data_IF_139343574782
#
_entry.id   IF_139343574782
#
_cell.length_a   1.000
_cell.length_b   1.000
_cell.length_c   1.000
_cell.angle_alpha   90.00
_cell.angle_beta   90.00
_cell.angle_gamma   90.00
#
_symmetry.space_group_name_H-M   'P 1'
#
loop_
_entity.id
_entity.type
_entity.pdbx_description
1 polymer ?
#
# COMPACT_ATOMS: atom_id res chain seq x y z
N UNK A 1 46.31 -7.08 -19.46
CA UNK A 1 45.19 -6.15 -19.55
C UNK A 1 44.42 -4.48 -20.08
N UNK A 2 43.91 -4.68 -21.14
CA UNK A 2 43.24 -3.48 -21.31
C UNK A 2 41.47 -2.69 -20.14
N UNK A 3 42.09 -1.84 -19.20
CA UNK A 3 40.73 -1.40 -18.68
C UNK A 3 40.09 -0.72 -19.54
N UNK A 4 38.54 -1.36 -19.70
CA UNK A 4 37.67 -0.62 -20.09
C UNK A 4 36.92 0.86 -19.42
N UNK A 5 37.33 1.68 -19.73
CA UNK A 5 36.65 3.23 -19.13
C UNK A 5 34.94 3.04 -19.54
N UNK A 6 34.08 2.61 -18.80
CA UNK A 6 32.56 3.08 -18.93
C UNK A 6 32.78 4.18 -19.40
N UNK A 7 32.26 4.95 -20.45
CA UNK A 7 31.97 6.18 -20.63
C UNK A 7 30.75 6.49 -20.09
N UNK A 8 29.85 6.78 -18.86
CA UNK A 8 28.67 6.91 -18.07
C UNK A 8 27.91 8.15 -19.51
N UNK A 9 27.51 8.02 -20.31
CA UNK A 9 27.02 8.96 -21.01
C UNK A 9 25.48 9.76 -20.63
N UNK A 10 25.95 10.73 -19.20
CA UNK A 10 24.99 11.33 -18.87
C UNK A 10 23.85 12.01 -19.65
N UNK A 11 22.49 11.15 -19.55
CA UNK A 11 21.24 11.80 -20.53
C UNK A 11 21.28 13.18 -19.99
N UNK A 12 21.22 14.38 -20.78
CA UNK A 12 21.20 15.69 -20.48
C UNK A 12 19.95 16.53 -20.71
N UNK A 13 18.92 15.75 -19.40
CA UNK A 13 17.67 15.90 -19.66
C UNK A 13 17.53 17.66 -19.25
N UNK A 14 17.33 18.82 -20.62
CA UNK A 14 17.19 19.35 -21.01
C UNK A 14 16.07 20.43 -19.57
N UNK A 15 16.35 21.71 -19.34
CA UNK A 15 15.46 22.60 -18.70
C UNK A 15 14.36 22.89 -19.67
N UNK A 16 13.59 22.04 -20.03
CA UNK A 16 12.10 22.83 -20.77
C UNK A 16 11.35 23.41 -19.68
N UNK A 17 11.52 24.79 -19.84
CA UNK A 17 10.35 25.60 -19.24
C UNK A 17 8.84 25.00 -19.58
N UNK A 18 8.46 24.48 -19.04
CA UNK A 18 7.18 24.32 -19.76
C UNK A 18 6.07 24.79 -18.43
N UNK A 19 5.11 25.46 -18.66
CA UNK A 19 4.44 26.63 -18.49
C UNK A 19 3.55 24.94 -18.03
N UNK A 20 2.55 25.30 -16.50
CA UNK A 20 1.59 25.32 -16.01
C UNK A 20 0.94 23.91 -16.81
N UNK A 21 1.61 23.15 -16.63
CA UNK A 21 0.99 21.28 -16.20
C UNK A 21 0.32 20.77 -15.50
N UNK A 22 -1.04 20.59 -15.64
CA UNK A 22 -1.88 19.97 -14.40
C UNK A 22 -0.82 18.95 -14.04
N UNK A 23 -0.89 18.51 -12.42
CA UNK A 23 0.42 17.99 -11.33
C UNK A 23 -0.96 16.73 -11.58
N UNK A 24 -0.94 15.59 -12.11
CA UNK A 24 -1.38 14.51 -12.02
C UNK A 24 -0.55 13.65 -10.75
N UNK A 25 -1.61 12.97 -10.16
CA UNK A 25 -1.28 11.95 -9.16
C UNK A 25 -0.66 10.68 -9.80
N UNK A 26 0.58 10.72 -9.84
CA UNK A 26 1.55 9.66 -10.01
C UNK A 26 1.60 7.92 -9.46
N UNK A 27 1.46 6.97 -9.54
CA UNK A 27 1.67 5.98 -8.40
C UNK A 27 2.10 4.80 -9.69
N UNK A 28 3.44 4.11 -8.40
CA UNK A 28 4.20 2.93 -9.02
C UNK A 28 3.09 1.49 -9.26
N UNK A 29 2.87 0.60 -10.74
CA UNK A 29 2.35 0.20 -10.70
C UNK A 29 2.95 -1.46 -10.28
N UNK A 30 4.50 -1.58 -10.66
CA UNK A 30 4.95 -2.56 -10.61
C UNK A 30 5.55 -2.84 -9.11
N UNK A 31 5.43 -4.01 -8.39
CA UNK A 31 5.79 -4.44 -7.04
C UNK A 31 6.75 -3.76 -6.47
N UNK A 32 8.21 -3.69 -7.01
CA UNK A 32 9.23 -3.57 -6.68
C UNK A 32 10.05 -2.46 -7.99
N UNK A 33 9.62 -0.95 -7.77
CA UNK A 33 10.37 -0.01 -8.95
C UNK A 33 11.81 0.19 -7.91
N UNK A 34 12.89 -0.09 -8.48
CA UNK A 34 14.30 0.72 -8.35
C UNK A 34 14.34 1.61 -8.58
N UNK A 35 14.36 2.89 -7.36
CA UNK A 35 14.81 3.89 -8.15
C UNK A 35 16.25 4.33 -8.18
N UNK A 36 16.97 5.18 -8.72
CA UNK A 36 18.26 4.99 -9.05
C UNK A 36 18.68 6.87 -9.48
N UNK A 37 20.12 6.49 -9.29
CA UNK A 37 21.21 7.86 -9.26
C UNK A 37 20.87 8.78 -10.32
N UNK A 38 20.86 7.79 -11.93
CA UNK A 38 20.58 8.35 -13.45
C UNK A 38 19.75 7.52 -13.96
N UNK A 39 18.77 7.71 -15.08
CA UNK A 39 18.18 7.53 -16.23
C UNK A 39 18.83 6.21 -16.90
N UNK A 40 19.22 4.94 -16.00
CA UNK A 40 19.98 3.77 -16.55
C UNK A 40 19.90 2.48 -16.23
N UNK A 41 19.86 1.62 -16.66
CA UNK A 41 19.92 0.22 -15.71
C UNK A 41 20.55 -0.39 -14.65
N UNK A 42 21.88 0.68 -15.29
CA UNK A 42 23.35 0.25 -14.74
C UNK A 42 23.72 1.04 -13.58
N UNK A 43 23.17 2.38 -13.15
CA UNK A 43 23.18 3.34 -12.95
C UNK A 43 22.95 2.84 -11.09
N UNK A 44 23.23 3.36 -10.30
CA UNK A 44 23.54 3.22 -8.39
C UNK A 44 22.13 3.10 -8.52
N UNK A 45 21.64 1.87 -7.36
CA UNK A 45 20.34 2.15 -6.73
C UNK A 45 20.33 3.04 -5.80
N UNK A 46 19.75 4.22 -5.72
CA UNK A 46 19.79 4.87 -4.45
C UNK A 46 18.03 4.27 -3.54
N UNK A 47 17.42 4.37 -4.04
CA UNK A 47 16.12 3.43 -3.30
C UNK A 47 15.07 2.28 -4.16
N UNK A 48 14.50 1.87 -3.49
CA UNK A 48 13.02 1.21 -3.66
C UNK A 48 11.88 1.75 -3.74
N UNK A 49 10.81 1.33 -4.53
CA UNK A 49 9.25 1.81 -4.22
C UNK A 49 8.46 0.89 -4.44
N UNK A 50 7.21 0.39 -3.92
CA UNK A 50 6.49 -0.36 -4.10
C UNK A 50 5.40 0.14 -4.87
N UNK A 51 4.48 -0.95 -5.70
CA UNK A 51 3.16 -0.64 -6.27
C UNK A 51 1.80 0.61 -5.15
N UNK A 52 1.19 1.27 -5.45
CA UNK A 52 0.66 1.93 -4.99
C UNK A 52 1.42 3.44 -4.70
N UNK A 53 2.57 3.29 -4.34
CA UNK A 53 3.65 4.55 -3.94
C UNK A 53 3.23 5.76 -4.86
N UNK A 54 3.12 6.78 -4.23
CA UNK A 54 2.73 8.17 -4.71
C UNK A 54 4.15 8.49 -5.06
N UNK A 55 4.10 9.20 -6.51
CA UNK A 55 5.84 9.83 -6.77
C UNK A 55 5.57 11.69 -7.12
N UNK A 56 6.15 11.65 -6.41
CA UNK A 56 6.25 13.35 -7.09
C UNK A 56 7.39 13.51 -8.01
N UNK A 57 6.46 13.22 -9.69
CA UNK A 57 7.41 13.68 -11.18
C UNK A 57 7.31 14.42 -11.14
N UNK A 58 8.97 14.79 -11.28
CA UNK A 58 9.21 16.37 -12.23
C UNK A 58 8.97 16.51 -13.59
N UNK A 59 9.32 15.31 -14.35
CA UNK A 59 9.32 15.41 -16.13
C UNK A 59 9.60 13.63 -15.79
N UNK A 60 9.27 13.35 -17.27
CA UNK A 60 9.26 12.00 -17.92
C UNK A 60 9.76 11.94 -19.34
N UNK A 61 11.28 11.54 -19.40
CA UNK A 61 11.36 11.58 -20.96
C UNK A 61 12.09 10.41 -20.94
N UNK A 62 12.33 9.84 -22.47
CA UNK A 62 13.19 8.56 -23.36
C UNK A 62 13.22 7.62 -21.96
N UNK A 63 11.85 7.12 -21.27
CA UNK A 63 11.22 6.30 -20.88
C UNK A 63 11.82 5.80 -19.44
N UNK A 64 12.00 7.04 -19.13
CA UNK A 64 12.55 7.39 -17.31
C UNK A 64 11.86 8.79 -16.88
N UNK A 65 11.28 8.42 -15.65
CA UNK A 65 10.80 9.86 -14.53
C UNK A 65 11.71 10.36 -13.81
N UNK A 66 11.86 11.23 -14.05
CA UNK A 66 12.81 12.19 -12.79
C UNK A 66 11.45 12.48 -11.37
N UNK A 67 11.86 12.37 -10.44
CA UNK A 67 11.31 12.28 -9.40
C UNK A 67 11.69 13.31 -7.93
N UNK A 68 11.24 13.55 -7.45
CA UNK A 68 11.62 13.87 -5.77
C UNK A 68 11.54 12.79 -4.71
N UNK A 69 12.65 12.29 -4.13
CA UNK A 69 12.46 11.28 -3.34
C UNK A 69 13.73 12.22 -1.74
N UNK A 70 12.86 12.57 -0.82
CA UNK A 70 13.49 12.91 0.31
C UNK A 70 14.35 14.28 0.20
N UNK A 71 13.65 15.12 -0.68
CA UNK A 71 14.30 16.29 -1.16
C UNK A 71 15.23 16.49 -2.19
N UNK A 72 15.70 14.98 -3.15
CA UNK A 72 16.90 14.89 -3.79
C UNK A 72 16.04 14.58 -5.17
N UNK A 73 16.08 14.80 -6.20
CA UNK A 73 16.27 14.08 -7.70
C UNK A 73 16.87 12.75 -8.04
N UNK A 74 15.99 12.18 -8.20
CA UNK A 74 16.26 10.14 -8.87
C UNK A 74 15.40 9.74 -9.60
N UNK A 75 15.50 8.67 -10.28
CA UNK A 75 15.24 8.53 -11.64
C UNK A 75 13.75 6.60 -11.10
N UNK A 76 13.11 6.79 -12.14
CA UNK A 76 12.58 5.83 -11.79
C UNK A 76 12.33 5.16 -13.71
N UNK A 77 11.79 3.77 -13.98
CA UNK A 77 11.58 3.48 -15.10
C UNK A 77 9.80 4.00 -15.26
N UNK A 78 9.53 4.79 -16.33
CA UNK A 78 8.19 5.25 -16.73
C UNK A 78 7.54 3.96 -16.84
N UNK A 79 7.69 2.92 -17.41
CA UNK A 79 6.92 2.20 -18.05
C UNK A 79 5.97 0.96 -16.75
N UNK A 80 6.76 1.42 -15.56
CA UNK A 80 6.24 1.21 -14.08
C UNK A 80 5.55 2.14 -13.37
N UNK A 81 5.12 3.10 -13.60
CA UNK A 81 4.73 4.52 -13.73
C UNK A 81 2.72 4.55 -14.46
N UNK A 82 1.94 5.41 -13.28
CA UNK A 82 0.96 5.45 -14.06
C UNK A 82 0.04 6.69 -13.41
N UNK A 83 0.36 7.78 -14.43
CA UNK A 83 -0.63 9.48 -13.95
C UNK A 83 -2.38 9.26 -14.40
N UNK A 84 -3.37 9.66 -13.33
CA UNK A 84 -4.28 9.59 -13.42
C UNK A 84 -5.09 10.76 -13.71
N UNK A 85 -5.61 11.58 -14.58
CA UNK A 85 -6.54 12.71 -15.09
C UNK A 85 -7.76 12.33 -15.38
N UNK A 86 -8.54 13.46 -14.87
CA UNK A 86 -10.42 13.17 -14.44
C UNK A 86 -10.53 14.75 -15.62
N UNK A 87 -11.42 14.14 -15.90
CA UNK A 87 -11.83 15.29 -17.36
C UNK A 87 -13.02 16.40 -16.68
N UNK A 88 -12.50 17.64 -17.77
CA UNK A 88 -13.32 18.59 -16.88
C UNK A 88 -14.23 19.50 -17.91
N UNK A 89 -14.17 19.23 -18.96
CA UNK A 89 -14.97 19.76 -19.92
C UNK A 89 -16.37 18.82 -20.30
N UNK A 90 -17.30 19.05 -20.41
CA UNK A 90 -18.89 18.15 -20.74
C UNK A 90 -18.52 17.32 -21.83
N UNK A 91 -17.79 18.13 -22.48
CA UNK A 91 -17.15 16.93 -24.27
C UNK A 91 -15.90 17.32 -24.28
N UNK A 92 -14.73 16.43 -24.34
CA UNK A 92 -13.29 16.42 -24.83
C UNK A 92 -12.86 15.55 -25.66
N UNK A 93 -12.62 16.54 -27.16
CA UNK A 93 -11.45 15.73 -28.07
C UNK A 93 -10.73 14.77 -28.18
N UNK A 94 -10.76 13.37 -28.33
CA UNK A 94 -9.39 12.74 -28.43
C UNK A 94 -9.49 13.06 -29.93
N UNK A 95 -7.89 13.25 -29.94
CA UNK A 95 -6.99 13.41 -31.11
C UNK A 95 -6.03 12.57 -31.70
N UNK A 96 -5.47 12.61 -32.93
CA UNK A 96 -4.40 11.95 -33.90
C UNK A 96 -2.97 12.42 -33.45
N UNK A 97 -3.26 13.97 -33.16
CA UNK A 97 -1.60 14.64 -33.11
C UNK A 97 -2.33 15.83 -31.72
N UNK A 98 -0.57 16.19 -31.03
CA UNK A 98 -1.01 17.16 -30.00
C UNK A 98 -1.24 18.68 -31.01
N UNK A 99 -2.19 18.66 -31.65
CA UNK A 99 -3.01 19.98 -32.05
C UNK A 99 -4.13 20.17 -32.25
N UNK A 100 -4.73 21.39 -32.99
CA UNK A 100 -6.39 21.32 -32.80
C UNK A 100 -6.75 20.97 -34.15
N UNK A 101 -5.82 20.82 -35.27
CA UNK A 101 -6.42 20.64 -36.36
C UNK A 101 -6.18 18.97 -36.60
N UNK A 102 -5.96 18.31 -35.91
CA UNK A 102 -5.40 16.72 -36.27
C UNK A 102 -6.58 16.12 -36.53
N UNK A 103 -6.98 14.91 -36.71
CA UNK A 103 -8.16 14.17 -36.75
C UNK A 103 -8.82 13.95 -35.22
N UNK A 104 -10.32 13.75 -35.18
CA UNK A 104 -10.20 13.51 -34.11
C UNK A 104 -11.42 12.06 -33.75
N UNK A 105 -10.67 11.48 -33.03
CA UNK A 105 -10.19 9.71 -32.93
C UNK A 105 -11.78 9.33 -32.08
N UNK A 106 -12.06 10.55 -31.10
CA UNK A 106 -13.08 10.56 -30.34
C UNK A 106 -13.59 11.52 -29.46
N UNK A 107 -14.41 10.75 -28.34
CA UNK A 107 -14.64 12.26 -27.67
C UNK A 107 -14.82 11.66 -26.31
N UNK A 108 -14.27 12.00 -24.95
CA UNK A 108 -14.67 12.04 -23.58
C UNK A 108 -15.55 13.15 -23.01
N UNK A 109 -15.88 12.69 -21.78
CA UNK A 109 -17.28 13.60 -21.40
C UNK A 109 -16.84 13.86 -19.76
N UNK A 110 -17.26 14.67 -18.96
CA UNK A 110 -16.94 15.56 -17.81
C UNK A 110 -16.47 14.05 -16.80
N UNK A 111 -15.71 14.12 -16.30
CA UNK A 111 -15.74 12.96 -14.84
C UNK A 111 -15.01 11.60 -15.15
N UNK A 112 -15.31 11.37 -16.79
CA UNK A 112 -13.88 10.38 -17.64
C UNK A 112 -12.62 10.12 -17.12
N UNK A 113 -11.98 8.86 -16.30
CA UNK A 113 -10.67 8.70 -15.78
C UNK A 113 -10.18 8.49 -17.15
N UNK A 114 -8.99 9.04 -17.39
CA UNK A 114 -7.58 8.90 -18.26
C UNK A 114 -6.45 8.30 -17.71
N UNK A 115 -6.16 7.64 -17.91
CA UNK A 115 -5.19 7.04 -17.39
C UNK A 115 -3.56 6.78 -18.36
N UNK A 116 -2.17 6.88 -18.04
CA UNK A 116 -1.25 6.97 -18.85
C UNK A 116 0.15 7.29 -18.43
N UNK A 117 1.04 6.10 -19.00
CA UNK A 117 2.69 6.17 -18.36
C UNK A 117 3.13 7.29 -18.80
N UNK A 118 2.54 8.42 -19.61
CA UNK A 118 2.80 9.39 -20.68
C UNK A 118 3.32 10.88 -19.82
N UNK A 119 4.12 11.71 -19.63
CA UNK A 119 3.54 13.13 -19.09
C UNK A 119 3.10 13.95 -20.17
N UNK A 120 2.46 15.06 -19.69
CA UNK A 120 2.30 16.39 -20.78
C UNK A 120 3.08 16.97 -21.37
N UNK A 121 2.63 17.11 -22.68
CA UNK A 121 3.91 17.72 -23.82
C UNK A 121 3.47 19.03 -24.10
N UNK A 122 3.82 19.88 -24.45
CA UNK A 122 3.23 21.34 -25.09
C UNK A 122 1.38 21.63 -25.06
N UNK A 123 1.52 21.57 -23.48
CA UNK A 123 0.23 21.53 -23.36
C UNK A 123 -1.13 20.48 -24.06
N UNK A 124 -0.81 18.94 -24.50
CA UNK A 124 -1.35 17.58 -24.56
C UNK A 124 -0.80 16.46 -24.36
N UNK A 125 -1.45 16.07 -23.51
CA UNK A 125 -1.52 14.79 -22.49
C UNK A 125 -1.63 13.87 -24.24
N UNK A 126 -0.55 12.47 -23.96
CA UNK A 126 -0.58 12.00 -24.56
C UNK A 126 -0.78 10.36 -23.98
N UNK A 127 -1.68 9.20 -24.42
CA UNK A 127 -2.41 8.30 -23.91
C UNK A 127 -3.21 7.11 -24.97
N UNK A 128 -3.61 6.22 -24.60
CA UNK A 128 -3.56 5.17 -25.72
C UNK A 128 -5.42 5.15 -25.49
N UNK A 129 -5.83 5.20 -26.88
CA UNK A 129 -7.47 5.43 -27.15
C UNK A 129 -7.61 4.27 -28.26
N UNK A 130 -8.13 3.19 -27.70
CA UNK A 130 -8.69 2.39 -28.49
C UNK A 130 -7.59 1.52 -29.14
N UNK A 131 -6.06 1.26 -28.53
CA UNK A 131 -5.01 0.60 -29.19
C UNK A 131 -4.29 1.32 -30.23
N UNK A 132 -4.67 3.13 -29.86
CA UNK A 132 -3.86 3.80 -30.43
C UNK A 132 -3.53 5.04 -29.92
N UNK A 133 -2.14 5.48 -30.33
CA UNK A 133 -1.62 6.50 -29.35
C UNK A 133 -2.41 7.84 -29.71
N UNK A 134 -3.04 8.82 -29.11
CA UNK A 134 -4.27 9.46 -28.66
C UNK A 134 -3.84 10.65 -28.38
N UNK A 135 -4.21 12.46 -28.37
CA UNK A 135 -3.94 13.17 -27.48
C UNK A 135 -5.10 14.46 -26.84
N UNK A 136 -5.47 14.55 -25.68
CA UNK A 136 -5.60 15.79 -25.42
C UNK A 136 -5.26 16.70 -24.64
N UNK A 137 -6.36 17.79 -24.73
CA UNK A 137 -5.57 19.25 -24.28
C UNK A 137 -6.04 19.34 -22.75
N UNK A 138 -4.66 19.14 -22.18
CA UNK A 138 -4.78 19.44 -20.77
C UNK A 138 -5.42 20.45 -19.79
N UNK A 139 -5.28 21.40 -20.18
CA UNK A 139 -6.62 22.74 -19.28
C UNK A 139 -7.94 22.19 -19.47
N UNK A 140 -8.30 21.28 -19.92
CA UNK A 140 -9.66 20.46 -19.96
C UNK A 140 -9.59 19.22 -18.80
N UNK A 141 -8.41 19.04 -17.89
CA UNK A 141 -7.35 17.76 -17.00
C UNK A 141 -7.52 18.13 -15.61
N UNK A 142 -8.13 17.27 -15.21
CA UNK A 142 -7.69 17.90 -13.39
C UNK A 142 -6.63 16.43 -12.91
N UNK A 143 -6.04 16.38 -12.11
CA UNK A 143 -5.50 15.53 -11.20
C UNK A 143 -6.07 15.26 -10.19
N UNK A 144 -7.33 15.68 -9.47
CA UNK A 144 -8.17 15.98 -8.53
C UNK A 144 -8.89 14.66 -9.09
N UNK A 145 -9.36 13.51 -7.82
CA UNK A 145 -10.62 12.70 -8.39
C UNK A 145 -11.47 13.76 -8.25
N UNK A 146 -12.69 13.55 -9.15
CA UNK A 146 -14.58 14.40 -8.59
C UNK A 146 -14.80 13.57 -7.52
N UNK A 147 -15.25 14.70 -6.21
CA UNK A 147 -16.23 14.72 -5.13
C UNK A 147 -17.53 14.12 -5.88
N UNK A 148 -17.52 12.59 -6.03
CA UNK A 148 -18.83 12.30 -5.66
C UNK A 148 -20.06 12.48 -4.65
N UNK A 149 -20.88 13.55 -5.20
CA UNK A 149 -21.49 13.86 -3.77
C UNK A 149 -22.56 12.65 -4.15
N UNK A 150 -22.66 11.90 -3.16
CA UNK A 150 -23.47 10.75 -2.71
C UNK A 150 -24.86 11.86 -2.37
N UNK A 151 -25.68 11.78 -3.03
CA UNK A 151 -27.21 12.03 -2.45
C UNK A 151 -27.58 11.65 -1.50
N UNK A 152 -27.43 12.09 -0.27
CA UNK A 152 -28.03 11.34 0.75
C UNK A 152 -29.66 10.89 0.30
N UNK A 153 -30.00 9.71 -0.08
CA UNK A 153 -31.03 9.17 0.74
C UNK A 153 -32.20 9.25 1.64
N UNK A 154 -33.38 10.11 1.59
CA UNK A 154 -33.94 10.40 2.76
C UNK A 154 -34.04 9.25 4.07
N UNK A 155 -33.52 8.91 4.76
CA UNK A 155 -34.07 8.01 5.94
C UNK A 155 -35.55 7.70 5.68
N UNK A 156 -36.19 6.77 4.98
CA UNK A 156 -37.85 6.60 5.22
C UNK A 156 -37.70 6.12 6.81
N UNK A 157 -38.79 6.31 7.52
CA UNK A 157 -38.23 6.72 9.24
C UNK A 157 -39.39 5.44 9.13
N UNK A 158 -38.12 4.32 9.90
CA UNK A 158 -38.75 2.87 10.30
C UNK A 158 -39.26 3.35 12.00
N UNK A 159 -40.41 2.51 11.56
CA UNK A 159 -41.76 2.78 12.98
C UNK A 159 -40.81 2.05 13.90
N UNK A 160 -40.85 2.41 15.16
CA UNK A 160 -40.29 1.94 16.32
C UNK A 160 -40.92 0.54 16.96
N UNK A 161 -40.01 -0.48 16.52
CA UNK A 161 -40.60 -2.03 17.21
C UNK A 161 -40.29 -1.93 18.86
N UNK A 162 -41.07 -2.27 19.16
CA UNK A 162 -41.11 -2.12 20.79
C UNK A 162 -40.81 -3.99 21.08
N UNK A 163 -39.18 -3.69 21.47
CA UNK A 163 -38.93 -5.30 22.05
C UNK A 163 -39.37 -5.22 23.54
N UNK A 164 -39.72 -6.14 24.42
CA UNK A 164 -39.91 -6.07 25.71
C UNK A 164 -38.96 -6.91 26.25
N UNK A 165 -38.05 -6.19 27.01
CA UNK A 165 -37.21 -6.79 27.89
C UNK A 165 -37.74 -7.18 29.51
N UNK A 166 -38.33 -8.74 29.31
CA UNK A 166 -38.71 -9.11 30.87
C UNK A 166 -37.56 -9.39 31.34
N UNK A 167 -37.12 -8.81 32.44
CA UNK A 167 -36.21 -8.78 33.44
C UNK A 167 -37.00 -9.78 34.70
N UNK A 168 -35.94 -10.84 35.29
CA UNK A 168 -36.57 -11.45 36.59
C UNK A 168 -35.35 -11.82 37.19
N UNK A 169 -34.65 -10.93 38.23
CA UNK A 169 -34.01 -11.31 39.32
C UNK A 169 -34.46 -10.58 40.02
N UNK A 170 -34.51 -11.04 41.50
CA UNK A 170 -35.04 -11.05 42.82
C UNK A 170 -33.70 -10.55 43.50
N UNK A 171 -33.89 -9.47 45.09
CA UNK A 171 -33.22 -9.31 45.76
C UNK A 171 -31.84 -10.21 46.69
N UNK A 172 -30.92 -9.98 47.35
CA UNK A 172 -30.52 -8.40 47.26
C UNK A 172 -29.49 -8.44 48.44
N UNK A 173 -29.01 -7.12 48.88
CA UNK A 173 -27.74 -6.82 50.02
C UNK A 173 -26.89 -6.29 50.06
N UNK A 174 -26.63 -5.15 50.49
CA UNK A 174 -25.61 -3.86 51.06
C UNK A 174 -23.84 -4.23 51.12
N UNK A 175 -24.17 -3.55 50.16
CA UNK A 175 -22.52 -2.40 50.47
C UNK A 175 -21.73 -2.70 51.99
N UNK A 176 -20.20 -2.61 51.34
CA UNK A 176 -19.82 -1.39 52.25
C UNK A 176 -17.92 -1.55 51.93
N UNK A 177 -16.91 -0.93 51.90
CA UNK A 177 -16.11 -0.69 52.01
C UNK A 177 -15.46 -0.31 53.92
N UNK A 178 -14.22 0.05 54.00
CA UNK A 178 -12.98 0.60 52.82
C UNK A 178 -11.42 -0.40 53.85
N UNK A 179 -10.32 -0.30 52.93
CA UNK A 179 -9.36 -0.10 53.54
C UNK A 179 -8.17 -1.17 54.05
N UNK A 180 -7.36 -1.51 53.42
CA UNK A 180 -5.96 -1.25 54.07
C UNK A 180 -5.27 -2.40 55.34
N UNK A 181 -4.57 -2.93 55.72
CA UNK A 181 -3.32 -2.76 56.12
C UNK A 181 -1.69 -3.53 55.11
N UNK A 182 -0.75 -3.02 55.89
CA UNK A 182 0.68 -3.36 55.19
C UNK A 182 0.86 -4.44 55.82
N UNK A 183 2.26 -5.49 55.29
CA UNK A 183 3.46 -6.09 56.21
C UNK A 183 3.94 -6.91 55.22
N UNK A 184 5.24 -6.68 54.80
CA UNK A 184 6.64 -7.42 54.31
C UNK A 184 7.46 -8.14 55.48
N UNK A 185 7.84 -8.95 55.57
CA UNK A 185 9.13 -9.55 56.00
C UNK A 185 9.91 -10.56 55.35
N UNK A 186 11.02 -10.58 55.55
CA UNK A 186 12.31 -10.61 54.15
C UNK A 186 12.86 -12.55 55.20
N UNK A 187 13.08 -13.46 54.19
CA UNK A 187 13.80 -14.43 54.75
C UNK A 187 14.17 -16.20 55.37
N UNK A 188 14.46 -17.27 55.39
CA UNK A 188 15.95 -16.94 54.93
C UNK A 188 16.48 -18.89 55.03
N UNK A 189 17.11 -18.85 54.05
CA UNK A 189 17.84 -20.71 54.81
C UNK A 189 17.00 -21.65 54.97
N UNK A 190 17.66 -22.96 54.58
CA UNK A 190 18.97 -23.57 54.11
C UNK A 190 18.55 -25.38 54.21
N UNK A 191 19.63 -26.26 54.12
CA UNK A 191 20.52 -26.40 53.28
C UNK A 191 20.50 -28.23 52.90
N UNK A 192 21.59 -27.88 52.05
CA UNK A 192 21.68 -29.72 51.19
C UNK A 192 21.51 -31.07 51.72
N UNK A 193 21.48 -31.94 50.90
CA UNK A 193 22.75 -32.97 50.89
C UNK A 193 21.91 -34.02 49.70
N UNK A 194 22.73 -34.33 48.47
CA UNK A 194 24.24 -34.56 48.17
C UNK A 194 24.12 -34.76 46.82
N UNK A 195 24.75 -34.56 45.86
CA UNK A 195 26.65 -34.59 45.41
C UNK A 195 26.35 -36.10 44.55
N UNK A 196 27.20 -36.59 43.16
CA UNK A 196 27.91 -35.39 42.78
C UNK A 196 28.25 -35.93 41.06
N UNK A 197 28.48 -35.63 40.64
CA UNK A 197 30.11 -35.73 40.22
C UNK A 197 30.34 -34.41 38.52
N UNK A 198 31.97 -34.31 37.70
CA UNK A 198 31.88 -33.34 37.02
C UNK A 198 33.62 -34.10 37.33
N UNK A 199 34.58 -33.23 36.02
CA UNK A 199 34.46 -33.32 34.83
C UNK A 199 35.78 -33.43 33.62
N UNK A 200 35.57 -33.14 32.87
CA UNK A 200 36.84 -32.38 31.54
C UNK A 200 36.25 -31.37 30.91
N UNK A 201 37.28 -30.64 29.95
CA UNK A 201 36.79 -29.79 29.34
C UNK A 201 37.62 -29.75 27.89
N UNK A 202 37.29 -28.64 26.95
CA UNK A 202 38.06 -27.65 25.97
C UNK A 202 38.48 -28.49 24.43
N UNK A 203 37.68 -27.54 24.11
CA UNK A 203 38.42 -26.92 22.23
C UNK A 203 37.20 -25.70 21.57
N UNK A 204 38.09 -25.48 21.11
CA UNK A 204 37.11 -24.16 20.02
C UNK A 204 37.94 -24.28 18.44
N UNK A 205 36.93 -24.17 17.93
CA UNK A 205 36.80 -23.61 16.39
C UNK A 205 35.42 -22.78 16.14
N UNK A 206 35.74 -21.18 16.08
CA UNK A 206 35.80 -19.97 15.06
C UNK A 206 34.46 -20.16 14.42
N UNK A 207 34.73 -19.04 13.48
CA UNK A 207 33.50 -18.50 13.24
C UNK A 207 32.99 -18.18 11.26
N UNK A 208 31.95 -18.22 10.97
CA UNK A 208 31.56 -17.74 9.70
C UNK A 208 31.46 -18.81 8.44
N UNK A 209 30.52 -19.09 7.65
CA UNK A 209 29.67 -17.88 7.05
C UNK A 209 28.17 -18.17 7.93
N UNK A 210 27.75 -16.40 7.74
CA UNK A 210 26.08 -16.49 7.89
C UNK A 210 25.40 -17.05 6.31
N UNK A 211 24.42 -17.66 6.97
CA UNK A 211 23.49 -18.68 5.87
C UNK A 211 23.03 -17.65 5.41
N UNK A 212 22.72 -17.21 4.10
CA UNK A 212 21.97 -16.52 3.22
C UNK A 212 20.53 -16.28 3.31
N UNK A 213 19.87 -15.24 3.61
CA UNK A 213 18.23 -15.75 4.26
C UNK A 213 17.65 -15.85 2.66
N UNK A 214 17.24 -17.50 2.46
CA UNK A 214 17.04 -17.07 0.67
C UNK A 214 15.54 -16.43 0.83
N UNK A 215 15.02 -15.83 0.05
CA UNK A 215 13.93 -15.02 -0.26
C UNK A 215 13.03 -16.77 -0.91
N UNK A 216 12.64 -17.59 -0.20
CA UNK A 216 11.77 -18.68 -0.29
C UNK A 216 10.61 -17.84 -1.26
N UNK A 217 10.33 -17.36 -2.34
CA UNK A 217 9.37 -17.39 -2.99
C UNK A 217 8.59 -18.22 -3.31
N UNK A 218 7.22 -17.75 -2.53
CA UNK A 218 5.73 -18.44 -2.49
C UNK A 218 5.22 -19.18 -4.30
N UNK A 219 5.43 -20.30 -4.33
CA UNK A 219 5.08 -20.87 -5.76
C UNK A 219 3.85 -19.88 -6.29
N UNK A 220 3.89 -19.08 -7.14
CA UNK A 220 2.79 -18.72 -7.95
C UNK A 220 1.62 -19.58 -8.17
N UNK A 221 0.40 -19.68 -8.26
CA UNK A 221 -0.59 -20.08 -7.91
C UNK A 221 -0.99 -21.19 -6.50
N UNK A 222 0.08 -20.88 -5.99
CA UNK A 222 -0.52 -21.52 -4.64
C UNK A 222 -1.82 -20.69 -3.81
N UNK A 223 -2.66 -21.88 -3.74
CA UNK A 223 -3.81 -21.18 -3.03
C UNK A 223 -3.97 -21.89 -1.69
N UNK A 224 -4.45 -21.64 -0.81
CA UNK A 224 -4.36 -21.56 0.38
C UNK A 224 -6.43 -20.93 1.22
N UNK A 225 -6.90 -21.84 2.11
CA UNK A 225 -7.60 -21.47 2.73
C UNK A 225 -7.26 -20.93 3.94
N UNK A 226 -8.22 -19.81 4.80
CA UNK A 226 -7.86 -19.25 5.47
C UNK A 226 -9.37 -18.58 6.39
N UNK A 227 -9.13 -18.45 7.38
CA UNK A 227 -9.87 -17.41 7.79
C UNK A 227 -9.12 -16.05 7.94
N UNK A 228 -10.63 -14.85 7.59
CA UNK A 228 -10.71 -13.73 7.52
C UNK A 228 -11.12 -12.76 7.95
N UNK A 229 -10.80 -11.72 8.55
CA UNK A 229 -11.63 -10.77 9.42
C UNK A 229 -11.25 -9.79 8.74
N UNK A 230 -11.77 -8.26 9.18
CA UNK A 230 -11.69 -7.12 8.27
C UNK A 230 -11.04 -6.07 8.94
N UNK A 231 -10.61 -5.11 9.05
CA UNK A 231 -10.10 -4.14 9.39
C UNK A 231 -10.28 -2.87 9.43
N UNK A 232 -9.60 -1.46 9.41
CA UNK A 232 -9.66 -0.23 9.17
C UNK A 232 -8.56 0.68 9.21
N UNK A 233 -8.40 1.43 8.66
CA UNK A 233 -7.33 2.88 8.77
C UNK A 233 -7.41 3.49 9.98
N UNK A 234 -8.12 3.34 11.05
CA UNK A 234 -8.87 4.17 11.88
C UNK A 234 -7.55 4.14 12.77
N UNK A 235 -7.19 5.68 13.03
CA UNK A 235 -6.02 5.65 14.63
C UNK A 235 -6.23 4.82 15.26
N UNK A 236 -7.38 4.68 16.16
CA UNK A 236 -7.60 4.34 17.47
C UNK A 236 -7.29 2.76 17.89
N UNK A 237 -7.50 2.26 16.17
CA UNK A 237 -7.13 0.72 16.17
C UNK A 237 -5.68 0.10 16.32
N UNK A 238 -5.53 1.04 15.49
CA UNK A 238 -3.86 0.57 14.96
C UNK A 238 -2.63 1.29 15.98
N UNK A 239 -3.03 2.84 15.94
CA UNK A 239 -1.92 3.57 16.53
C UNK A 239 -1.61 4.23 14.89
N UNK A 240 -0.40 5.82 15.74
CA UNK A 240 -0.12 6.49 14.40
C UNK A 240 1.20 6.33 14.98
N UNK A 241 1.78 6.67 13.39
CA UNK A 241 3.32 6.81 13.39
C UNK A 241 3.67 8.31 12.93
N UNK A 242 3.80 9.55 13.33
CA UNK A 242 3.71 10.98 13.03
C UNK A 242 2.21 11.18 12.28
N UNK A 243 1.19 10.74 13.28
CA UNK A 243 -0.13 10.90 12.70
C UNK A 243 -0.29 10.12 11.77
N UNK A 244 -0.21 9.65 11.28
CA UNK A 244 -0.47 8.16 10.05
C UNK A 244 -0.58 7.13 10.56
N UNK A 245 -1.68 6.28 10.05
CA UNK A 245 -1.47 4.99 10.38
C UNK A 245 -0.55 4.47 8.73
N UNK A 246 0.31 3.10 9.50
CA UNK A 246 1.33 2.78 8.79
C UNK A 246 1.33 1.25 8.82
N UNK A 247 1.39 0.50 7.47
CA UNK A 247 1.15 -0.94 7.61
C UNK A 247 2.78 -1.49 8.24
N UNK A 248 3.09 -2.74 8.36
CA UNK A 248 4.20 -3.33 8.75
C UNK A 248 5.07 -2.85 7.12
N UNK A 249 4.68 -2.98 6.27
CA UNK A 249 5.32 -2.27 4.63
C UNK A 249 5.93 -1.02 4.28
N UNK A 250 5.16 -0.18 5.40
CA UNK A 250 5.54 1.09 5.67
C UNK A 250 4.45 1.83 4.21
N UNK A 251 2.79 1.56 3.79
CA UNK A 251 2.06 2.18 3.09
C UNK A 251 1.43 3.32 4.38
N UNK A 252 0.36 3.82 3.61
CA UNK A 252 0.07 4.94 4.90
C UNK A 252 -1.71 4.95 4.33
N UNK A 253 -2.42 3.98 5.18
CA UNK A 253 -3.31 3.79 5.49
C UNK A 253 -4.66 5.10 5.59
N UNK A 254 -3.82 6.49 6.16
CA UNK A 254 -4.83 7.17 6.66
C UNK A 254 -4.94 8.51 5.51
N UNK A 255 -3.98 8.76 4.63
CA UNK A 255 -4.17 8.76 3.13
C UNK A 255 -4.31 7.69 2.49
N UNK A 256 -4.81 6.42 2.60
CA UNK A 256 -5.18 5.90 1.36
C UNK A 256 -6.39 4.59 1.83
N UNK A 257 -7.57 4.88 2.81
CA UNK A 257 -7.74 4.07 3.77
C UNK A 257 -8.97 2.76 2.77
N UNK A 258 -8.77 2.79 1.93
CA UNK A 258 -9.26 2.24 0.53
C UNK A 258 -8.68 1.27 -0.16
N UNK A 259 -6.88 1.21 0.16
CA UNK A 259 -6.08 0.41 -0.64
C UNK A 259 -6.10 -0.95 0.03
N UNK A 260 -5.62 -1.75 -1.73
CA UNK A 260 -6.11 -3.20 -1.58
C UNK A 260 -4.81 -4.00 -0.16
N UNK A 261 -4.77 -3.56 0.40
CA UNK A 261 -4.02 -4.21 1.86
C UNK A 261 -4.28 -5.40 1.99
N UNK A 262 -3.79 -6.38 2.56
CA UNK A 262 -3.76 -7.56 3.73
C UNK A 262 -3.09 -7.41 4.47
N UNK A 263 -3.58 -7.82 5.67
CA UNK A 263 -2.55 -8.29 7.24
C UNK A 263 -2.14 -9.80 6.78
N UNK A 264 -1.06 -10.29 7.06
CA UNK A 264 -0.84 -11.89 7.52
C UNK A 264 0.57 -12.34 8.01
N UNK A 265 0.30 -13.53 8.10
CA UNK A 265 1.48 -13.83 8.68
C UNK A 265 2.70 -14.25 7.44
N UNK A 266 3.51 -13.50 7.84
CA UNK A 266 4.77 -13.84 7.14
C UNK A 266 5.43 -15.32 6.70
N UNK A 267 5.33 -16.10 7.19
CA UNK A 267 6.30 -17.18 7.22
C UNK A 267 4.32 -18.26 6.14
N UNK A 268 3.21 -17.75 5.93
CA UNK A 268 2.19 -18.25 5.17
C UNK A 268 2.19 -17.56 4.04
N UNK A 269 2.32 -16.22 4.07
CA UNK A 269 1.79 -16.00 2.66
C UNK A 269 3.18 -14.24 3.05
N UNK A 270 4.53 -14.89 1.94
CA UNK A 270 5.19 -13.66 2.16
C UNK A 270 4.69 -12.00 2.23
N UNK A 271 5.55 -11.38 2.76
CA UNK A 271 5.00 -9.71 3.10
C UNK A 271 5.72 -9.24 1.08
N UNK A 272 4.61 -8.26 0.18
CA UNK A 272 4.86 -7.68 -0.82
C UNK A 272 4.37 -8.95 -1.88
N UNK A 273 3.87 -10.05 -1.50
CA UNK A 273 3.38 -11.00 -2.24
C UNK A 273 1.89 -10.33 -2.75
N UNK A 274 1.80 -10.14 -4.25
CA UNK A 274 0.44 -10.11 -4.55
C UNK A 274 -0.51 -11.59 -4.16
N UNK A 275 -2.21 -11.12 -3.81
CA UNK A 275 -2.71 -12.47 -3.77
C UNK A 275 -3.98 -11.73 -4.34
N UNK A 276 -4.66 -12.77 -5.07
CA UNK A 276 -6.42 -13.15 -5.20
C UNK A 276 -6.84 -13.12 -3.95
N UNK A 277 -8.12 -12.78 -3.77
CA UNK A 277 -8.92 -12.88 -1.79
C UNK A 277 -10.33 -13.22 -2.57
N UNK A 278 -10.99 -14.08 -1.92
CA UNK A 278 -12.26 -14.91 -2.30
C UNK A 278 -13.33 -13.62 -2.04
N UNK A 279 -14.15 -13.10 -2.54
CA UNK A 279 -15.09 -11.95 -2.13
C UNK A 279 -14.12 -10.68 -1.90
N UNK A 280 -12.68 -10.18 -1.91
CA UNK A 280 -12.54 -9.04 -2.04
C UNK A 280 -11.65 -8.49 -2.97
N UNK A 281 -11.14 -9.56 -3.75
CA UNK A 281 -10.53 -9.00 -4.58
C UNK A 281 -8.73 -9.34 -5.17
N UNK A 282 -8.22 -8.31 -5.85
CA UNK A 282 -6.62 -8.16 -5.82
C UNK A 282 -6.02 -7.84 -4.49
N UNK A 283 -5.21 -8.24 -3.91
CA UNK A 283 -4.47 -7.48 -3.06
C UNK A 283 -3.39 -7.21 -2.77
N UNK A 284 -2.55 -6.89 -1.65
CA UNK A 284 -0.94 -6.89 -1.36
C UNK A 284 -1.10 -7.53 0.10
N UNK A 285 -0.02 -8.78 0.16
CA UNK A 285 0.03 -8.51 1.61
C UNK A 285 1.04 -7.63 1.71
N UNK A 286 0.55 -6.48 2.72
CA UNK A 286 1.31 -5.39 2.93
C UNK A 286 1.55 -5.14 4.58
N UNK A 287 0.95 -6.09 5.16
CA UNK A 287 0.48 -5.60 6.66
C UNK A 287 0.98 -6.79 7.42
N UNK A 288 0.98 -6.99 8.84
CA UNK A 288 1.16 -8.10 10.05
C UNK A 288 0.58 -7.39 11.09
N UNK A 289 -0.63 -8.09 11.76
CA UNK A 289 -0.85 -7.98 12.88
C UNK A 289 -0.56 -8.80 14.02
N UNK A 290 -0.75 -8.35 15.11
CA UNK A 290 -0.64 -9.64 16.65
C UNK A 290 -1.27 -10.81 16.63
N UNK A 291 -2.39 -10.29 16.21
CA UNK A 291 -3.77 -11.56 16.07
C UNK A 291 -3.40 -12.38 15.22
N UNK A 292 -2.93 -11.69 13.94
CA UNK A 292 -3.05 -12.71 12.80
C UNK A 292 -1.62 -13.87 12.18
N UNK A 293 -1.67 -14.78 12.28
CA UNK A 293 -0.60 -16.06 12.57
C UNK A 293 -1.46 -17.55 12.04
N UNK A 294 -0.48 -18.10 11.42
CA UNK A 294 -0.91 -19.02 10.68
C UNK A 294 -1.86 -18.28 9.60
N UNK A 295 -2.65 -19.55 9.01
CA UNK A 295 -3.88 -19.42 8.32
C UNK A 295 -4.91 -18.30 8.72
N UNK A 296 -4.84 -17.03 8.75
CA UNK A 296 -5.58 -15.91 9.09
C UNK A 296 -4.74 -14.84 8.11
N UNK A 297 -6.21 -14.39 8.41
CA UNK A 297 -6.00 -12.70 7.23
C UNK A 297 -6.42 -12.24 7.83
N UNK A 298 -6.49 -10.85 7.51
CA UNK A 298 -7.07 -9.86 7.89
C UNK A 298 -7.28 -8.57 6.47
N UNK A 299 -8.19 -8.18 5.87
CA UNK A 299 -8.72 -7.28 5.04
C UNK A 299 -8.64 -5.82 5.37
N UNK A 300 -8.24 -4.64 4.54
CA UNK A 300 -8.04 -3.72 4.65
C UNK A 300 -9.68 -2.98 4.25
N UNK A 301 -10.50 -2.30 4.80
CA UNK A 301 -12.13 -1.92 4.67
C UNK A 301 -11.70 -0.02 4.98
N UNK A 302 -12.60 0.34 4.14
CA UNK A 302 -12.56 2.04 4.20
C UNK A 302 -13.55 2.40 5.32
N UNK A 303 -14.22 1.46 5.96
CA UNK A 303 -15.23 2.07 7.26
C UNK A 303 -15.47 0.88 7.84
N UNK A 304 -16.13 1.22 9.47
CA UNK A 304 -15.93 0.42 10.40
C UNK A 304 -17.66 -0.95 9.87
N UNK A 305 -18.17 0.18 9.55
CA UNK A 305 -19.67 -0.59 8.81
C UNK A 305 -19.38 -2.07 7.58
N UNK A 306 -18.22 -1.32 6.77
CA UNK A 306 -17.94 -2.91 5.56
C UNK A 306 -16.88 -4.13 6.38
N UNK A 307 -16.48 -3.68 7.72
CA UNK A 307 -15.86 -4.64 8.20
C UNK A 307 -16.49 -5.59 9.20
N UNK A 308 -17.53 -4.70 9.71
CA UNK A 308 -18.98 -5.71 10.34
C UNK A 308 -19.68 -6.13 9.38
N UNK A 309 -20.16 -5.61 7.94
CA UNK A 309 -20.53 -6.51 7.14
C UNK A 309 -19.91 -7.68 6.30
N UNK A 310 -18.61 -7.41 6.30
CA UNK A 310 -17.54 -8.51 5.90
C UNK A 310 -17.37 -9.49 6.67
N UNK A 311 -17.27 -9.36 8.16
CA UNK A 311 -17.60 -9.98 9.53
C UNK A 311 -16.38 -11.37 9.32
N UNK A 312 -16.52 -12.21 10.52
CA UNK A 312 -15.57 -13.32 10.24
C UNK A 312 -15.79 -14.53 9.40
N UNK A 313 -15.03 -14.95 8.39
CA UNK A 313 -15.74 -15.98 7.49
C UNK A 313 -14.14 -16.88 6.97
N UNK A 314 -14.30 -18.23 6.47
CA UNK A 314 -13.75 -18.83 5.42
C UNK A 314 -13.36 -18.41 4.54
N UNK A 315 -12.50 -18.16 3.43
CA UNK A 315 -12.38 -17.82 2.44
C UNK A 315 -11.10 -18.10 1.95
N UNK A 316 -10.93 -18.64 0.52
CA UNK A 316 -9.84 -18.65 -0.75
C UNK A 316 -9.18 -17.70 -0.83
N UNK A 317 -7.83 -17.76 -0.65
CA UNK A 317 -6.52 -17.08 -0.70
C UNK A 317 -5.50 -17.68 -1.80
N UNK A 318 -5.48 -17.34 -3.21
CA UNK A 318 -4.47 -17.26 -4.19
C UNK A 318 -3.20 -16.41 -4.09
N UNK A 319 -2.19 -16.44 -4.05
CA UNK A 319 -0.63 -15.83 -4.26
C UNK A 319 -0.71 -16.19 -6.02
N UNK A 320 -0.68 -14.76 -6.21
CA UNK A 320 -0.49 -14.50 -7.75
C UNK A 320 0.63 -13.66 -7.94
N UNK A 321 1.07 -13.42 -9.03
CA UNK A 321 2.88 -12.71 -9.64
C UNK A 321 2.32 -11.37 -10.38
#
# INVERSE_FOLDING_TARGET
>A
MKKLLGIATAAVFGLGIFAGSAKAETIVTTDVLNVRENPTVESKLVGKMLSGNKLDVINTENGWSKIKLDGKEAFVSAEFTKSSYYVTANVLNVRAGANTDSEILGTLKKDDLIETTNQVQNEWLQFEYGGKAAYVHVPFLTGTAPVIERKEVPAQDEAPTKVKTAVKNDASVKEKTPAKNDTAVNGKESVKSGASSKPVAQAKPAAKPVEKSTETSAPAGREITVEATAYTANPSENGTYGGRVLTAMGHDLTANPNMKVIAVDPKVIPLGSKVWVEGYGEAIAGDTGGAIKGNRIDVLVGSDSTADSWGRKSVKVKVIK
#
